data_IF_782542744921
#
_entry.id   IF_782542744921
#
_cell.length_a   1.000
_cell.length_b   1.000
_cell.length_c   1.000
_cell.angle_alpha   90.00
_cell.angle_beta   90.00
_cell.angle_gamma   90.00
#
_symmetry.space_group_name_H-M   'P 1'
#
loop_
_entity.id
_entity.type
_entity.pdbx_description
1 polymer ?
#
# COMPACT_ATOMS: atom_id res chain seq x y z
N UNK A 1 -19.53 -0.91 -6.00
CA UNK A 1 -17.95 -1.05 -6.21
C UNK A 1 -17.21 0.33 -5.55
N UNK A 2 -18.18 1.21 -4.56
CA UNK A 2 -17.46 1.65 -3.65
C UNK A 2 -16.59 0.24 -2.59
N UNK A 3 -17.86 -0.40 -2.05
CA UNK A 3 -16.94 -1.29 -1.35
C UNK A 3 -15.92 -2.07 -1.48
N UNK A 4 -15.78 -2.35 -2.68
CA UNK A 4 -14.36 -2.46 -3.37
C UNK A 4 -13.00 -2.07 -3.30
N UNK A 5 -13.29 -0.20 -3.76
CA UNK A 5 -12.18 0.47 -2.87
C UNK A 5 -12.02 0.75 -1.36
N UNK A 6 -13.35 0.66 -0.58
CA UNK A 6 -12.78 0.24 1.06
C UNK A 6 -12.03 -0.66 1.24
N UNK A 7 -11.45 -1.74 0.38
CA UNK A 7 -10.34 -2.81 0.50
C UNK A 7 -9.32 -2.23 0.65
N UNK A 8 -8.85 -1.27 -0.24
CA UNK A 8 -7.78 -0.44 -0.64
C UNK A 8 -7.41 0.49 0.06
N UNK A 9 -8.68 0.72 1.04
CA UNK A 9 -8.10 2.02 2.57
C UNK A 9 -7.51 1.29 3.20
N UNK A 10 -8.77 0.43 3.49
CA UNK A 10 -8.88 -0.40 4.97
C UNK A 10 -7.06 -1.22 4.73
N UNK A 11 -6.24 -1.42 3.39
CA UNK A 11 -5.04 -2.46 3.29
C UNK A 11 -4.02 -1.12 3.72
N UNK A 12 -3.94 0.25 3.55
CA UNK A 12 -3.63 1.71 3.65
C UNK A 12 -3.32 1.55 4.75
N UNK A 13 -4.46 1.58 5.51
CA UNK A 13 -4.39 1.84 7.33
C UNK A 13 -3.49 1.08 7.68
N UNK A 14 -3.90 -0.13 7.49
CA UNK A 14 -2.68 -1.41 8.08
C UNK A 14 -1.52 -1.60 8.05
N UNK A 15 -1.07 -0.98 6.55
CA UNK A 15 0.42 -0.86 6.41
C UNK A 15 0.98 0.38 6.97
N UNK A 16 0.05 1.54 7.63
CA UNK A 16 0.74 2.63 8.21
C UNK A 16 0.37 2.02 9.73
N UNK A 17 -0.43 1.42 9.93
CA UNK A 17 -0.44 1.03 11.55
C UNK A 17 0.60 -0.13 11.17
N UNK A 18 1.01 -1.28 10.68
CA UNK A 18 2.32 -1.71 10.68
C UNK A 18 3.41 -1.03 10.80
N UNK A 19 3.38 0.02 10.36
CA UNK A 19 5.38 0.65 10.29
C UNK A 19 5.18 1.57 11.36
N UNK A 20 4.31 1.95 12.11
CA UNK A 20 4.09 2.74 13.20
C UNK A 20 4.38 1.86 14.54
N UNK A 21 3.84 0.61 14.82
CA UNK A 21 3.80 -0.21 16.31
C UNK A 21 5.10 -0.99 15.75
N UNK A 22 5.55 -0.85 14.34
CA UNK A 22 6.77 -1.38 14.39
C UNK A 22 8.14 -0.49 14.93
N UNK A 23 7.69 0.92 14.17
CA UNK A 23 8.96 2.01 15.06
C UNK A 23 8.22 1.80 16.63
N UNK A 24 7.46 1.66 17.09
CA UNK A 24 7.29 1.47 18.73
C UNK A 24 7.98 0.28 19.24
N UNK A 25 7.67 -1.08 19.07
CA UNK A 25 8.13 -2.07 19.05
C UNK A 25 9.41 -2.35 19.52
N UNK A 26 10.05 -1.90 18.02
CA UNK A 26 11.60 -2.53 17.97
C UNK A 26 12.46 -1.77 18.27
N UNK A 27 12.06 -0.17 18.28
CA UNK A 27 13.20 1.12 19.10
C UNK A 27 14.16 1.26 17.15
N UNK A 28 15.65 1.24 18.04
CA UNK A 28 16.78 1.86 17.16
C UNK A 28 17.35 0.67 16.18
N UNK A 29 16.64 -1.08 16.81
CA UNK A 29 17.27 -1.90 16.19
C UNK A 29 16.84 -1.96 14.19
N UNK A 30 15.40 -1.44 13.90
CA UNK A 30 15.11 -1.59 13.00
C UNK A 30 15.43 -0.45 12.13
N UNK A 31 16.06 0.19 11.01
CA UNK A 31 16.15 1.57 10.07
C UNK A 31 14.84 2.23 10.44
N UNK A 32 14.92 3.30 10.38
CA UNK A 32 13.39 4.41 10.61
C UNK A 32 12.71 4.22 8.85
N UNK A 33 13.86 4.29 8.25
CA UNK A 33 14.10 4.36 6.82
C UNK A 33 12.31 3.60 6.79
N UNK A 34 12.55 2.07 6.21
CA UNK A 34 11.94 0.99 5.93
C UNK A 34 10.23 1.77 6.25
N UNK A 35 10.27 1.60 8.12
CA UNK A 35 9.11 2.06 8.72
C UNK A 35 8.20 2.80 7.96
N UNK A 36 8.66 4.38 7.72
CA UNK A 36 8.52 6.18 7.00
C UNK A 36 8.05 5.85 5.61
N UNK A 37 8.70 4.61 5.05
CA UNK A 37 8.25 4.31 3.64
C UNK A 37 7.55 3.66 3.74
N UNK A 38 6.69 2.39 4.27
CA UNK A 38 5.84 1.58 4.78
C UNK A 38 4.27 2.78 5.14
N UNK A 39 4.54 3.94 5.78
CA UNK A 39 3.67 4.73 6.45
C UNK A 39 3.45 5.41 5.43
N UNK A 40 4.66 6.46 4.43
CA UNK A 40 4.14 6.93 3.20
C UNK A 40 2.90 6.09 2.06
N UNK A 41 3.55 5.01 1.87
CA UNK A 41 3.02 4.15 0.94
C UNK A 41 1.75 3.90 1.32
N UNK A 42 1.46 3.75 2.71
CA UNK A 42 -0.34 3.24 3.10
C UNK A 42 -0.58 4.37 3.15
N UNK A 43 -0.33 6.04 3.49
CA UNK A 43 -0.92 7.19 3.37
C UNK A 43 -1.28 7.07 1.64
N UNK A 44 -0.32 7.19 0.96
CA UNK A 44 -1.08 7.67 -0.74
C UNK A 44 -1.68 6.09 -1.09
N UNK A 45 -2.01 5.19 -0.98
CA UNK A 45 -3.04 4.12 -0.93
C UNK A 45 -4.49 4.39 -0.38
N UNK A 46 -4.37 4.94 0.87
CA UNK A 46 -5.27 5.03 1.49
C UNK A 46 -6.43 6.45 0.60
N UNK A 47 -5.40 7.46 0.53
CA UNK A 47 -5.55 8.90 -0.19
C UNK A 47 -6.57 9.01 -1.20
N UNK A 48 -5.54 7.50 -2.14
CA UNK A 48 -6.08 7.54 -3.61
C UNK A 48 -7.99 6.84 -3.29
N UNK A 49 -7.29 5.77 -2.66
CA UNK A 49 -8.59 4.63 -2.62
C UNK A 49 -10.08 5.91 -2.40
N UNK A 50 -9.99 7.52 -0.73
CA UNK A 50 -10.86 7.57 -0.93
C UNK A 50 -11.04 9.12 -1.83
N UNK A 51 -10.24 9.93 -2.23
CA UNK A 51 -10.10 10.58 -3.56
C UNK A 51 -11.17 9.93 -4.91
N UNK A 52 -10.66 8.57 -4.78
CA UNK A 52 -11.54 7.71 -6.09
C UNK A 52 -13.05 7.15 -5.69
N UNK A 53 -13.53 7.45 -4.34
CA UNK A 53 -14.52 7.03 -3.79
C UNK A 53 -15.32 8.34 -4.51
N UNK A 54 -15.02 9.38 -3.93
CA UNK A 54 -15.60 11.34 -3.79
C UNK A 54 -15.49 11.54 -5.52
N UNK A 55 -14.50 11.25 -6.43
CA UNK A 55 -14.35 12.11 -7.39
C UNK A 55 -14.28 11.16 -8.98
N UNK A 56 -15.60 11.44 -9.30
CA UNK A 56 -15.45 10.88 -11.16
C UNK A 56 -15.13 11.54 -11.75
N UNK A 57 -13.69 12.63 -11.70
CA UNK A 57 -13.27 12.95 -12.79
C UNK A 57 -12.22 12.26 -13.63
N UNK A 58 -12.49 11.76 -15.05
CA UNK A 58 -11.93 11.28 -15.98
C UNK A 58 -10.36 11.49 -15.78
N UNK A 59 -10.10 13.07 -15.98
CA UNK A 59 -8.40 13.89 -15.87
C UNK A 59 -7.37 13.01 -14.69
N UNK A 60 -8.52 12.45 -13.49
CA UNK A 60 -7.62 12.52 -12.57
C UNK A 60 -7.24 10.94 -12.36
N UNK A 61 -7.61 10.06 -13.02
CA UNK A 61 -7.94 8.51 -13.40
C UNK A 61 -6.48 7.91 -13.35
N UNK A 62 -5.95 8.78 -14.46
CA UNK A 62 -4.41 7.97 -14.62
C UNK A 62 -3.72 7.97 -13.54
N UNK A 63 -3.63 9.96 -13.11
CA UNK A 63 -2.67 10.07 -12.15
C UNK A 63 -2.76 8.90 -10.64
N UNK A 64 -4.17 9.14 -10.37
CA UNK A 64 -4.76 8.07 -9.28
C UNK A 64 -4.31 7.00 -9.46
N UNK A 65 -4.16 6.09 -10.69
CA UNK A 65 -3.70 4.95 -10.95
C UNK A 65 -2.44 4.71 -10.90
N UNK A 66 -1.62 5.15 -11.24
CA UNK A 66 0.15 6.03 -10.92
C UNK A 66 0.50 6.04 -10.14
N UNK A 67 -0.03 6.99 -9.28
CA UNK A 67 -0.13 7.06 -7.52
C UNK A 67 -0.15 5.77 -6.70
N UNK A 68 -1.55 5.00 -6.93
CA UNK A 68 -1.66 3.64 -6.29
C UNK A 68 -0.92 2.77 -6.77
N UNK A 69 -0.36 2.87 -7.78
CA UNK A 69 1.12 1.66 -7.92
C UNK A 69 1.80 1.93 -7.50
N UNK A 70 2.74 3.12 -7.66
CA UNK A 70 3.76 3.53 -6.73
C UNK A 70 3.42 3.14 -5.34
N UNK A 71 2.27 3.33 -4.39
CA UNK A 71 2.18 3.40 -3.38
C UNK A 71 2.39 1.87 -2.82
N UNK A 72 1.87 0.95 -3.56
CA UNK A 72 2.50 -0.49 -3.12
C UNK A 72 3.45 -1.25 -3.71
N UNK A 73 4.61 -0.39 -4.59
CA UNK A 73 5.61 -0.54 -5.23
C UNK A 73 6.89 0.18 -3.85
N UNK A 74 5.97 1.21 -3.01
CA UNK A 74 6.87 1.76 -2.04
C UNK A 74 6.79 0.98 -0.67
N UNK A 75 5.26 0.27 -0.45
CA UNK A 75 5.03 -0.71 0.34
C UNK A 75 5.98 -1.66 0.20
N UNK A 76 6.31 -2.10 -0.63
CA UNK A 76 6.94 -3.91 -0.98
C UNK A 76 8.15 -3.76 -1.11
N UNK A 77 8.79 -2.53 -0.77
CA UNK A 77 10.06 -2.30 -1.15
C UNK A 77 10.47 -2.06 0.37
N UNK A 78 9.76 -1.27 1.11
CA UNK A 78 9.61 -0.98 2.49
C UNK A 78 9.51 -2.04 3.18
N UNK A 79 8.69 -3.18 3.10
CA UNK A 79 8.90 -4.50 3.38
C UNK A 79 9.68 -5.43 3.37
N UNK A 80 10.32 -5.30 2.37
CA UNK A 80 11.92 -6.20 2.10
C UNK A 80 12.73 -5.73 2.69
N UNK A 81 13.20 -4.57 2.77
CA UNK A 81 14.18 -3.48 3.65
C UNK A 81 14.16 -4.08 4.99
N UNK A 82 13.00 -4.31 5.44
CA UNK A 82 12.52 -4.29 6.67
C UNK A 82 12.71 -5.64 7.23
N UNK A 83 12.28 -6.81 6.75
CA UNK A 83 12.54 -7.85 6.88
C UNK A 83 14.25 -8.32 6.72
N UNK A 84 15.38 -7.88 5.73
CA UNK A 84 16.36 -8.08 5.59
C UNK A 84 17.01 -6.83 6.92
N UNK A 85 16.39 -6.13 7.44
CA UNK A 85 17.26 -5.41 8.56
C UNK A 85 16.70 -6.02 10.22
N UNK A 86 15.71 -6.72 10.34
CA UNK A 86 15.05 -7.24 11.40
C UNK A 86 15.52 -8.57 11.63
N UNK A 87 15.36 -9.57 10.29
CA UNK A 87 15.78 -11.09 10.19
C UNK A 87 16.87 -11.15 9.41
N UNK A 88 17.85 -10.44 9.01
CA UNK A 88 18.46 -10.91 8.00
C UNK A 88 18.51 -11.78 6.65
N UNK A 89 17.42 -11.79 6.69
CA UNK A 89 16.74 -12.47 6.00
C UNK A 89 15.71 -12.70 4.89
N UNK A 90 14.94 -12.54 4.00
CA UNK A 90 14.28 -12.21 2.80
C UNK A 90 12.72 -13.47 3.01
N UNK A 91 11.95 -13.01 3.57
CA UNK A 91 10.87 -14.04 4.33
C UNK A 91 10.09 -14.37 2.97
N UNK A 92 10.19 -15.41 1.45
CA UNK A 92 9.43 -14.97 0.73
C UNK A 92 8.28 -15.30 0.89
N UNK A 93 7.89 -16.05 1.82
CA UNK A 93 5.99 -16.49 2.12
C UNK A 93 5.49 -14.93 1.56
N UNK A 94 6.09 -14.44 2.91
CA UNK A 94 4.88 -13.06 3.14
C UNK A 94 5.10 -12.05 2.27
N UNK A 95 6.47 -12.08 1.17
CA UNK A 95 6.18 -11.33 0.41
C UNK A 95 5.49 -11.58 -1.16
N UNK A 96 5.33 -13.07 -1.33
CA UNK A 96 4.32 -13.39 -2.24
C UNK A 96 3.17 -13.35 -1.86
N UNK A 97 2.55 -13.50 -1.07
CA UNK A 97 1.55 -13.24 -0.27
C UNK A 97 1.33 -11.68 -0.13
N UNK A 98 1.68 -10.65 0.04
CA UNK A 98 1.84 -8.91 -0.03
C UNK A 98 2.03 -9.01 -1.36
N UNK A 99 2.37 -9.66 -2.51
CA UNK A 99 2.21 -9.42 -4.52
C UNK A 99 1.02 -9.76 -4.82
N UNK A 100 0.64 -10.79 -4.33
CA UNK A 100 -0.86 -11.30 -4.55
C UNK A 100 -2.16 -10.32 -3.89
N UNK A 101 -1.74 -9.97 -3.16
CA UNK A 101 -2.64 -8.91 -2.67
C UNK A 101 -2.60 -7.22 -3.34
N UNK A 102 -1.40 -7.17 -3.59
CA UNK A 102 -0.92 -5.69 -4.56
C UNK A 102 -1.46 -6.09 -6.16
N UNK A 103 -1.13 -7.36 -6.33
CA UNK A 103 -2.14 -7.29 -7.44
C UNK A 103 -3.55 -7.36 -7.64
N UNK A 104 -4.11 -8.57 -6.70
CA UNK A 104 -5.64 -8.07 -6.52
C UNK A 104 -6.17 -6.31 -6.23
N UNK A 105 -5.82 -5.64 -5.65
CA UNK A 105 -6.12 -4.54 -5.09
C UNK A 105 -5.45 -3.57 -6.51
N UNK A 106 -4.71 -3.94 -7.26
CA UNK A 106 -5.21 -3.14 -9.27
C UNK A 106 -5.56 -3.49 -9.34
N UNK A 107 -6.36 -4.84 -10.01
CA UNK A 107 -7.23 -5.89 -10.74
C UNK A 107 -8.61 -5.42 -9.85
N UNK A 108 -8.93 -4.78 -9.06
CA UNK A 108 -10.09 -4.37 -8.11
C UNK A 108 -9.93 -2.75 -8.58
N UNK A 109 -8.91 -2.01 -8.71
CA UNK A 109 -8.55 -0.59 -8.88
C UNK A 109 -8.93 -0.37 -10.25
N UNK A 110 -8.41 -1.10 -11.16
CA UNK A 110 -8.91 -1.25 -12.93
C UNK A 110 -9.96 -1.61 -12.94
N UNK A 111 -11.08 -2.58 -12.38
CA UNK A 111 -12.24 -2.78 -12.32
C UNK A 111 -13.39 -1.79 -12.43
N UNK A 112 -12.92 -0.97 -11.04
CA UNK A 112 -13.71 0.18 -11.01
C UNK A 112 -13.33 1.41 -11.52
N UNK A 113 -11.90 1.68 -12.37
CA UNK A 113 -11.83 2.61 -13.37
C UNK A 113 -12.74 2.04 -14.60
N UNK A 114 -12.73 0.96 -14.95
CA UNK A 114 -13.46 0.33 -16.45
C UNK A 114 -15.33 1.19 -16.23
N UNK A 115 -15.65 0.87 -15.18
CA UNK A 115 -16.86 0.76 -14.51
C UNK A 115 -17.65 2.48 -14.36
N UNK A 116 -16.24 3.35 -14.70
CA UNK A 116 -17.32 4.68 -14.42
C UNK A 116 -16.21 5.50 -15.43
N UNK A 117 -16.36 4.89 -16.41
CA UNK A 117 -16.09 5.13 -17.72
C UNK A 117 -17.16 5.54 -18.97
#
# INVERSE_FOLDING_TARGET
MKLLLLIGFIYGILSMIAGGLQTKNLGLQSSILPNISMFIGGLIISVCSVFRIFTKAKALNNISLILFISGLAVIQTAAILNGIDIYGTIHIKHHIIRLCLSFLLIVIFLQVRKSNL
#
